data_IF_168471237710
#
_entry.id   IF_168471237710
#
_cell.length_a   1.000
_cell.length_b   1.000
_cell.length_c   1.000
_cell.angle_alpha   90.00
_cell.angle_beta   90.00
_cell.angle_gamma   90.00
#
_symmetry.space_group_name_H-M   'P 1'
#
loop_
_entity.id
_entity.type
_entity.pdbx_description
1 polymer ?
#
# COMPACT_ATOMS: atom_id res chain seq x y z
N UNK A 1 -1.70 -2.94 7.35
CA UNK A 1 -1.23 -1.79 8.67
C UNK A 1 -0.60 -2.80 10.09
N UNK A 2 0.43 -2.47 10.57
CA UNK A 2 0.35 -3.31 11.63
C UNK A 2 -0.77 -3.32 12.62
N UNK A 3 -1.15 -3.87 13.91
CA UNK A 3 -2.32 -4.22 14.48
C UNK A 3 -2.72 -3.16 15.08
N UNK A 4 -1.86 -2.29 16.08
CA UNK A 4 -1.45 -1.40 16.75
C UNK A 4 -2.32 0.22 16.09
N UNK A 5 -1.64 -0.29 14.76
CA UNK A 5 -2.27 1.15 13.91
C UNK A 5 -3.51 0.91 12.99
N UNK A 6 -4.50 -0.49 12.96
CA UNK A 6 -5.43 -1.05 12.59
C UNK A 6 -6.57 0.27 12.54
N UNK A 7 -6.77 0.88 14.14
CA UNK A 7 -7.36 1.72 14.33
C UNK A 7 -7.55 2.68 13.76
N UNK A 8 -6.07 3.19 13.64
CA UNK A 8 -5.72 4.70 13.10
C UNK A 8 -5.83 4.34 11.25
N UNK A 9 -5.67 3.33 10.69
CA UNK A 9 -5.87 2.98 9.44
C UNK A 9 -7.62 3.31 9.29
N UNK A 10 -8.91 2.72 10.13
CA UNK A 10 -10.13 2.40 10.23
C UNK A 10 -10.40 3.81 9.90
N UNK A 11 -10.01 4.47 10.78
CA UNK A 11 -10.63 6.12 10.92
C UNK A 11 -10.61 6.70 9.62
N UNK A 12 -8.82 6.91 9.26
CA UNK A 12 -8.75 7.44 7.97
C UNK A 12 -9.38 7.28 6.93
N UNK A 13 -9.83 5.31 6.86
CA UNK A 13 -10.82 5.21 5.86
C UNK A 13 -11.95 5.29 5.21
N UNK A 14 -12.49 5.71 6.88
CA UNK A 14 -14.05 6.30 6.75
C UNK A 14 -14.05 7.80 6.87
N UNK A 15 -13.00 8.14 7.08
CA UNK A 15 -13.16 9.93 6.48
C UNK A 15 -13.12 9.72 5.51
N UNK A 16 -12.37 9.51 4.46
CA UNK A 16 -11.96 9.09 2.86
C UNK A 16 -13.06 8.55 2.07
N UNK A 17 -13.86 7.73 2.76
CA UNK A 17 -14.89 6.57 2.11
C UNK A 17 -15.59 6.60 0.52
N UNK A 18 -15.56 8.21 0.80
CA UNK A 18 -15.89 8.61 -0.71
C UNK A 18 -15.22 8.28 -2.49
N UNK A 19 -13.99 9.21 -1.91
CA UNK A 19 -12.75 8.77 -2.48
C UNK A 19 -12.52 7.63 -2.75
N UNK A 20 -12.16 7.07 -1.95
CA UNK A 20 -11.94 5.75 -1.70
C UNK A 20 -12.86 4.26 -2.58
N UNK A 21 -13.53 4.58 -2.70
CA UNK A 21 -15.01 4.20 -3.96
C UNK A 21 -14.89 3.57 -5.12
N UNK A 22 -13.88 4.85 -5.45
CA UNK A 22 -13.29 5.15 -7.05
C UNK A 22 -12.42 4.36 -7.22
N UNK A 23 -11.69 4.22 -6.15
CA UNK A 23 -10.38 3.45 -6.69
C UNK A 23 -10.53 1.81 -6.20
N UNK A 24 -9.43 0.94 -6.52
CA UNK A 24 -9.45 -0.38 -6.46
C UNK A 24 -8.83 -0.62 -5.10
N UNK A 25 -9.15 -1.49 -4.00
CA UNK A 25 -8.71 -1.37 -2.43
C UNK A 25 -8.36 -2.96 -2.80
N UNK A 26 -6.76 -3.14 -1.97
CA UNK A 26 -5.67 -4.14 -2.47
C UNK A 26 -4.88 -4.46 -0.51
N UNK A 27 -5.85 -4.69 0.38
CA UNK A 27 -5.46 -4.64 1.95
C UNK A 27 -4.78 -6.49 2.03
N UNK A 28 -4.04 -6.50 2.82
CA UNK A 28 -3.78 -7.64 3.47
C UNK A 28 -5.04 -8.12 4.60
N UNK A 29 -4.99 -9.34 4.44
CA UNK A 29 -6.15 -10.09 5.37
C UNK A 29 -6.99 -9.74 6.19
N UNK A 30 -6.55 -10.02 7.17
CA UNK A 30 -6.99 -9.25 8.59
C UNK A 30 -7.27 -7.69 8.65
N UNK A 31 -6.85 -6.61 7.44
CA UNK A 31 -7.03 -5.31 7.15
C UNK A 31 -8.46 -5.67 6.67
N UNK A 32 -8.46 -6.20 5.57
CA UNK A 32 -9.39 -6.52 4.54
C UNK A 32 -10.89 -6.78 4.90
N UNK A 33 -10.56 -7.74 6.05
CA UNK A 33 -11.57 -8.04 6.19
C UNK A 33 -12.18 -6.98 7.64
N UNK A 34 -11.70 -6.63 8.77
CA UNK A 34 -11.86 -5.18 9.03
C UNK A 34 -12.36 -4.21 8.44
N UNK A 35 -12.18 -3.60 7.05
CA UNK A 35 -12.42 -2.95 6.09
C UNK A 35 -13.49 -3.16 5.74
N UNK A 36 -14.09 -4.29 5.22
CA UNK A 36 -15.11 -4.54 4.48
C UNK A 36 -16.12 -4.53 5.40
N UNK A 37 -15.97 -5.54 6.54
CA UNK A 37 -17.18 -5.22 7.76
C UNK A 37 -17.33 -3.55 8.08
N UNK A 38 -16.43 -2.87 8.15
CA UNK A 38 -16.73 -1.68 9.11
C UNK A 38 -16.98 -0.41 7.71
N UNK A 39 -16.73 -0.40 6.48
CA UNK A 39 -17.08 0.31 5.75
C UNK A 39 -17.64 0.09 4.59
N UNK A 40 -18.14 -1.29 4.16
CA UNK A 40 -18.74 -1.76 3.07
C UNK A 40 -17.99 -1.53 1.57
N UNK A 41 -17.09 -1.19 1.80
CA UNK A 41 -16.07 -1.33 0.38
C UNK A 41 -15.90 -2.53 0.07
N UNK A 42 -15.97 -2.46 -1.46
CA UNK A 42 -15.46 -2.83 -2.45
C UNK A 42 -13.90 -3.64 -2.35
N UNK A 43 -13.30 -4.56 -2.22
CA UNK A 43 -12.09 -4.69 -1.21
C UNK A 43 -11.73 -6.27 -1.97
N UNK A 44 -10.69 -6.46 -2.55
CA UNK A 44 -9.66 -7.79 -3.04
C UNK A 44 -8.47 -7.67 -1.69
N UNK A 45 -9.25 -8.72 -1.12
CA UNK A 45 -8.03 -8.60 -0.07
C UNK A 45 -6.91 -9.85 -0.02
N UNK A 46 -5.64 -9.55 -0.09
CA UNK A 46 -4.93 -10.99 -0.20
C UNK A 46 -4.38 -11.44 1.40
N UNK A 47 -3.53 -12.65 1.48
CA UNK A 47 -3.50 -13.00 2.34
C UNK A 47 -2.94 -11.93 3.31
N UNK A 48 -3.13 -12.56 4.81
CA UNK A 48 -2.07 -11.93 6.24
C UNK A 48 -0.69 -11.60 5.74
N UNK A 49 -0.11 -10.36 6.02
CA UNK A 49 1.14 -9.86 6.06
C UNK A 49 2.10 -10.52 6.68
N UNK A 50 2.38 -11.15 7.64
CA UNK A 50 3.49 -12.15 8.18
C UNK A 50 3.11 -13.85 7.56
N UNK A 51 1.65 -14.36 6.94
CA UNK A 51 2.06 -15.08 6.16
C UNK A 51 1.85 -15.04 4.46
N UNK A 52 2.89 -13.56 4.30
CA UNK A 52 3.10 -13.85 2.78
C UNK A 52 2.48 -12.52 1.99
N UNK A 53 1.44 -11.81 2.74
CA UNK A 53 0.41 -11.08 2.20
C UNK A 53 1.76 -9.84 1.22
N UNK A 54 2.22 -9.20 2.16
CA UNK A 54 3.48 -8.41 2.01
C UNK A 54 3.58 -8.66 0.80
N UNK A 55 4.44 -10.03 0.59
CA UNK A 55 4.99 -10.39 -0.27
C UNK A 55 4.62 -9.82 -2.21
N UNK A 56 3.12 -10.57 -1.31
CA UNK A 56 2.02 -10.56 -2.46
C UNK A 56 1.87 -9.11 -3.27
N UNK A 57 2.03 -7.97 -2.24
CA UNK A 57 1.73 -6.85 -2.74
C UNK A 57 3.43 -6.18 -3.49
N UNK A 58 4.54 -6.61 -2.87
CA UNK A 58 5.34 -6.45 -3.43
C UNK A 58 6.04 -7.10 -4.79
N UNK A 59 4.93 -8.25 -4.99
CA UNK A 59 4.86 -8.91 -6.62
C UNK A 59 4.48 -7.31 -7.12
N UNK A 60 3.19 -7.48 -7.07
CA UNK A 60 1.80 -6.50 -7.49
C UNK A 60 2.32 -5.44 -7.81
N UNK A 61 3.46 -4.71 -7.08
CA UNK A 61 3.54 -3.13 -7.47
C UNK A 61 4.82 -3.58 -8.31
N UNK A 62 5.75 -4.52 -8.43
CA UNK A 62 6.89 -4.48 -9.69
C UNK A 62 6.00 -5.38 -10.84
N UNK A 63 5.18 -5.79 -10.84
CA UNK A 63 4.17 -5.90 -12.16
C UNK A 63 3.12 -4.80 -12.52
N UNK A 64 3.67 -3.08 -11.82
CA UNK A 64 2.66 -2.06 -12.33
C UNK A 64 0.90 -2.13 -11.55
N UNK A 65 0.61 -3.32 -10.59
CA UNK A 65 -0.62 -3.64 -10.45
C UNK A 65 -1.20 -2.82 -9.15
N UNK A 66 -0.21 -1.88 -8.38
CA UNK A 66 -0.44 -1.19 -7.16
C UNK A 66 -0.23 0.18 -7.90
N UNK A 67 -0.89 0.99 -8.07
CA UNK A 67 0.16 2.56 -7.98
C UNK A 67 -0.27 3.56 -6.69
N UNK A 68 -0.38 2.86 -5.33
CA UNK A 68 -0.60 3.91 -4.11
C UNK A 68 -0.12 2.63 -3.28
N UNK A 69 0.79 2.96 -2.27
CA UNK A 69 0.90 2.15 -1.17
C UNK A 69 0.76 3.14 0.33
N UNK A 70 -0.47 2.33 0.91
CA UNK A 70 -1.38 3.26 2.27
C UNK A 70 -0.35 2.14 2.93
N UNK A 71 0.12 2.48 4.13
CA UNK A 71 1.06 1.44 5.32
C UNK A 71 1.17 2.04 6.05
N UNK A 72 0.13 1.97 6.89
CA UNK A 72 0.48 2.67 8.88
C UNK A 72 0.92 1.47 9.48
N UNK A 73 2.58 1.33 9.74
CA UNK A 73 3.37 0.63 10.57
C UNK A 73 3.50 1.25 11.95
N UNK A 74 3.88 0.55 12.82
CA UNK A 74 4.16 0.46 14.39
C UNK A 74 5.81 0.75 14.51
N UNK A 75 5.93 2.30 14.60
CA UNK A 75 7.65 2.31 14.57
C UNK A 75 8.10 2.26 15.99
N UNK A 76 7.49 2.19 17.16
CA UNK A 76 7.65 1.96 18.27
C UNK A 76 7.52 0.59 19.18
N UNK A 77 7.10 -0.60 18.16
CA UNK A 77 7.19 -1.83 18.09
C UNK A 77 7.66 -2.76 16.80
N UNK A 78 9.14 -3.63 17.28
CA UNK A 78 9.68 -4.68 16.44
C UNK A 78 8.61 -5.46 16.08
N UNK A 79 8.33 -5.79 14.77
CA UNK A 79 7.35 -6.95 14.21
C UNK A 79 8.18 -8.60 14.00
N UNK A 80 7.20 -9.46 14.12
CA UNK A 80 8.51 -10.39 13.57
C UNK A 80 8.50 -10.36 12.47
N UNK A 81 7.87 -9.80 11.30
CA UNK A 81 8.16 -9.38 10.05
C UNK A 81 8.38 -8.27 9.76
N UNK A 82 9.43 -7.32 10.25
CA UNK A 82 10.09 -6.05 9.91
C UNK A 82 10.91 -6.57 8.51
N UNK A 83 11.39 -7.80 8.48
CA UNK A 83 12.07 -7.72 7.47
C UNK A 83 11.23 -7.77 5.91
N UNK A 84 9.99 -8.45 6.09
CA UNK A 84 9.07 -8.13 4.97
C UNK A 84 8.60 -6.63 4.93
N UNK A 85 8.36 -5.75 6.08
CA UNK A 85 8.29 -4.32 5.64
C UNK A 85 8.76 -3.39 5.19
N UNK A 86 10.52 -4.24 5.71
CA UNK A 86 11.81 -2.96 4.79
C UNK A 86 11.83 -3.27 3.02
N UNK A 87 11.22 -4.72 2.62
CA UNK A 87 11.40 -5.60 1.72
C UNK A 87 10.22 -4.69 0.68
N UNK A 88 9.09 -4.16 1.62
CA UNK A 88 7.73 -3.78 0.68
C UNK A 88 8.12 -2.40 0.45
N UNK A 89 8.53 -1.54 1.12
CA UNK A 89 8.73 0.08 1.57
C UNK A 89 9.88 -0.16 0.48
N UNK A 90 11.13 -0.47 0.31
CA UNK A 90 11.82 -0.98 -0.56
C UNK A 90 12.05 -1.13 -2.20
N UNK A 91 10.55 -1.98 -2.35
CA UNK A 91 10.46 -2.23 -3.37
C UNK A 91 9.10 -1.35 -4.07
N UNK A 92 8.50 -0.34 -3.22
CA UNK A 92 7.75 0.83 -3.45
C UNK A 92 8.97 2.02 -3.42
N UNK A 93 9.82 2.15 -3.45
CA UNK A 93 10.94 3.16 -3.50
C UNK A 93 11.72 2.61 -5.21
N UNK A 94 11.86 1.47 -4.99
CA UNK A 94 12.95 0.91 -6.50
C UNK A 94 11.60 1.77 -7.81
N UNK A 95 9.94 1.37 -7.16
CA UNK A 95 9.08 1.53 -8.48
C UNK A 95 8.54 2.79 -8.35
N UNK A 96 9.30 3.79 -7.70
CA UNK A 96 8.71 5.30 -7.66
C UNK A 96 7.43 5.90 -7.16
N UNK A 97 6.22 4.30 -7.08
CA UNK A 97 4.96 4.73 -6.57
C UNK A 97 4.95 5.34 -5.37
N UNK A 98 3.72 6.81 -5.02
CA UNK A 98 3.20 7.23 -3.85
C UNK A 98 2.99 6.28 -2.74
N UNK A 99 4.13 6.62 -1.91
CA UNK A 99 3.78 5.43 -0.25
C UNK A 99 3.21 6.91 0.70
N UNK A 100 2.35 6.54 1.53
CA UNK A 100 1.66 7.14 2.54
C UNK A 100 2.27 5.87 3.37
N UNK A 101 3.31 6.29 4.72
CA UNK A 101 3.49 5.18 6.00
C UNK A 101 3.04 6.02 7.30
N UNK A 102 2.09 6.99 7.30
CA UNK A 102 1.51 7.37 8.27
C UNK A 102 0.24 8.51 8.15
N UNK A 103 -0.78 8.73 8.69
CA UNK A 103 -1.77 10.01 8.13
C UNK A 103 -1.57 11.04 8.26
N UNK A 104 -0.42 11.90 8.17
CA UNK A 104 -0.24 13.10 7.66
C UNK A 104 -0.02 12.71 5.62
N UNK A 105 0.82 11.78 5.87
CA UNK A 105 1.21 11.47 4.14
C UNK A 105 0.41 11.22 3.37
N UNK A 106 -0.78 10.32 3.88
CA UNK A 106 -2.22 10.08 3.45
C UNK A 106 -3.19 10.86 3.10
N UNK A 107 -2.78 11.84 4.06
CA UNK A 107 -4.27 12.91 3.58
C UNK A 107 -2.97 13.67 2.63
N UNK A 108 -2.01 14.06 2.34
CA UNK A 108 -1.64 14.76 1.27
C UNK A 108 -2.02 14.28 0.40
N UNK A 109 -1.76 12.86 0.17
CA UNK A 109 -1.34 11.80 -1.09
C UNK A 109 -3.10 11.88 -1.59
N UNK A 110 -4.13 12.23 -0.88
CA UNK A 110 -6.02 12.19 -1.06
C UNK A 110 -6.39 13.31 -1.30
N UNK A 111 -5.55 14.27 -0.87
CA UNK A 111 -6.05 15.89 -1.10
C UNK A 111 -5.20 16.57 -2.20
N UNK A 112 -4.29 15.86 -3.19
CA UNK A 112 -4.06 15.74 -4.12
C UNK A 112 -4.69 15.57 -5.71
N UNK A 113 -4.85 16.78 -6.45
CA UNK A 113 -5.64 17.08 -7.36
C UNK A 113 -4.63 15.32 -8.25
N UNK A 114 -3.62 15.03 -8.49
CA UNK A 114 -2.98 13.97 -9.37
C UNK A 114 -3.88 12.92 -8.78
N UNK A 115 -4.32 12.34 -7.51
CA UNK A 115 -5.20 11.62 -7.22
C UNK A 115 -6.19 10.93 -8.26
N UNK A 116 -6.68 12.33 -8.89
CA UNK A 116 -7.99 11.24 -9.91
C UNK A 116 -7.81 11.73 -11.22
N UNK A 117 -6.00 11.47 -11.46
CA UNK A 117 -5.54 11.52 -13.03
C UNK A 117 -4.68 10.66 -13.09
N UNK A 118 -4.35 10.65 -14.68
CA UNK A 118 -3.08 9.97 -14.98
C UNK A 118 -2.15 10.84 -14.97
N UNK A 119 -0.87 10.06 -14.12
CA UNK A 119 0.03 10.94 -13.83
C UNK A 119 1.27 10.21 -14.30
N UNK A 120 2.18 10.51 -15.18
CA UNK A 120 3.45 9.55 -15.42
C UNK A 120 4.53 10.08 -14.50
N UNK A 121 5.01 9.08 -13.79
CA UNK A 121 6.37 8.73 -12.67
C UNK A 121 7.29 8.29 -13.37
N UNK A 122 8.54 8.13 -13.45
CA UNK A 122 9.64 8.04 -13.76
C UNK A 122 9.85 6.85 -12.40
N UNK A 123 10.23 5.16 -13.30
CA UNK A 123 10.36 4.30 -13.02
C UNK A 123 11.85 3.52 -13.54
N UNK A 124 12.45 2.83 -13.09
CA UNK A 124 13.54 1.80 -14.22
C UNK A 124 13.19 1.45 -15.15
N UNK A 125 14.03 1.51 -16.08
CA UNK A 125 14.31 0.68 -16.85
C UNK A 125 14.94 -0.77 -16.68
N UNK A 126 13.55 -1.67 -16.60
CA UNK A 126 13.88 -2.84 -16.17
C UNK A 126 14.71 -3.46 -17.13
N UNK A 127 14.52 -3.78 -18.69
CA UNK A 127 14.92 -3.78 -19.53
C UNK A 127 15.91 -3.50 -20.10
N UNK A 128 16.60 -2.80 -20.17
CA UNK A 128 18.01 -1.85 -19.98
C UNK A 128 18.91 -2.36 -18.67
N UNK A 129 18.49 -2.68 -17.57
CA UNK A 129 18.67 -3.04 -16.28
C UNK A 129 19.32 -4.68 -16.74
N UNK A 130 18.49 -5.45 -17.14
CA UNK A 130 18.64 -6.99 -17.79
C UNK A 130 19.64 -6.79 -19.29
N UNK A 131 19.45 -5.94 -19.75
CA UNK A 131 20.24 -6.11 -21.15
C UNK A 131 21.79 -5.74 -20.80
N UNK A 132 21.93 -5.81 -19.65
CA UNK A 132 23.33 -5.09 -19.36
C UNK A 132 24.26 -5.98 -18.62
N UNK A 133 23.32 -6.72 -18.15
CA UNK A 133 23.79 -8.04 -17.06
C UNK A 133 23.23 -9.89 -17.78
N UNK A 134 22.93 -9.27 -18.41
CA UNK A 134 23.15 -11.06 -19.40
C UNK A 134 24.28 -10.82 -20.53
#
# INVERSE_FOLDING_TARGET
>A
AHDNRKPALLRWLTENKETLQRHFLYPTGTTGHLLSKETGLAIKSMISGPMGGDQQLGALISEGKIDVLVFFWDPLNAVPHDPDVKALLRIASVWSIPVATNRATAKFLFESPLLEQEVDIEVPDYEAYLAERM
#
